data_IF_727860027797
#
_entry.id   IF_727860027797
#
_cell.length_a   1.000
_cell.length_b   1.000
_cell.length_c   1.000
_cell.angle_alpha   90.00
_cell.angle_beta   90.00
_cell.angle_gamma   90.00
#
_symmetry.space_group_name_H-M   'P 1'
#
loop_
_entity.id
_entity.type
_entity.pdbx_description
1 polymer ?
#
# COMPACT_ATOMS: atom_id res chain seq x y z
N UNK A 1 4.03 7.99 2.31
CA UNK A 1 4.22 6.37 2.33
C UNK A 1 4.31 5.97 0.91
N UNK A 2 5.47 5.48 0.44
CA UNK A 2 5.86 5.70 -1.36
C UNK A 2 4.82 4.10 -1.48
N UNK A 3 3.52 3.75 -2.37
CA UNK A 3 2.99 2.96 -2.41
C UNK A 3 2.94 2.64 -4.22
N UNK A 4 2.78 1.02 -4.36
CA UNK A 4 2.66 0.43 -5.90
C UNK A 4 1.19 0.04 -6.06
N UNK A 5 0.90 0.75 -7.41
CA UNK A 5 -0.63 0.46 -7.57
C UNK A 5 -0.27 -1.11 -8.77
N UNK A 6 -1.74 -1.67 -9.09
CA UNK A 6 -1.40 -2.65 -10.05
C UNK A 6 -0.11 -3.80 -10.17
N UNK A 7 0.58 -3.89 -8.80
CA UNK A 7 1.23 -5.10 -8.49
C UNK A 7 0.84 -6.16 -8.39
N UNK A 8 -0.35 -6.57 -8.19
CA UNK A 8 -1.09 -8.21 -8.67
C UNK A 8 -1.83 -8.30 -9.45
N UNK A 9 -1.57 -9.32 -10.54
CA UNK A 9 -2.13 -9.53 -12.05
C UNK A 9 -3.69 -9.39 -11.85
N UNK A 10 -4.56 -9.95 -11.08
CA UNK A 10 -5.78 -10.60 -10.81
C UNK A 10 -6.41 -8.91 -10.24
N UNK A 11 -5.59 -7.89 -9.98
CA UNK A 11 -6.25 -6.59 -9.49
C UNK A 11 -6.27 -5.90 -10.76
N UNK A 12 -5.23 -5.56 -11.42
CA UNK A 12 -5.67 -5.20 -12.63
C UNK A 12 -6.44 -5.50 -13.76
N UNK A 13 -6.85 -7.13 -13.90
CA UNK A 13 -7.32 -7.57 -14.33
C UNK A 13 -9.51 -6.94 -13.96
N UNK A 14 -9.40 -7.02 -12.62
CA UNK A 14 -10.95 -6.96 -11.91
C UNK A 14 -10.69 -4.96 -12.49
N UNK A 15 -10.13 -4.40 -12.60
CA UNK A 15 -10.29 -2.99 -12.84
C UNK A 15 -10.12 -2.70 -14.41
N UNK A 16 -9.98 -3.63 -15.71
CA UNK A 16 -9.66 -3.53 -16.54
C UNK A 16 -8.46 -2.85 -17.02
N UNK A 17 -7.61 -2.67 -16.59
CA UNK A 17 -6.45 -2.15 -16.94
C UNK A 17 -5.18 -2.88 -17.35
N UNK A 18 -4.21 -2.22 -18.36
CA UNK A 18 -3.52 -2.95 -18.92
C UNK A 18 -2.21 -2.99 -17.61
N UNK A 19 -1.70 -4.23 -18.21
CA UNK A 19 -0.43 -4.33 -17.00
C UNK A 19 0.58 -3.46 -17.15
N UNK A 20 0.94 -2.94 -16.38
CA UNK A 20 1.83 -1.85 -16.86
C UNK A 20 3.49 -2.48 -16.81
N UNK A 21 4.08 -1.45 -17.84
CA UNK A 21 5.27 -1.88 -18.39
C UNK A 21 6.31 -1.88 -16.75
N UNK A 22 6.07 -0.83 -16.14
CA UNK A 22 6.84 0.11 -15.27
C UNK A 22 6.19 0.04 -14.15
N UNK A 23 6.75 -0.22 -12.52
CA UNK A 23 5.84 0.12 -11.55
C UNK A 23 4.91 1.33 -11.37
N UNK A 24 3.65 1.64 -11.26
CA UNK A 24 3.28 2.60 -11.13
C UNK A 24 2.83 3.09 -9.38
N UNK A 25 3.70 4.08 -9.49
CA UNK A 25 4.48 4.39 -7.94
C UNK A 25 3.28 6.14 -7.34
N UNK A 26 2.99 5.71 -6.37
CA UNK A 26 2.09 7.19 -5.95
C UNK A 26 2.67 7.31 -4.39
N UNK A 27 2.10 8.09 -3.44
CA UNK A 27 1.95 8.72 -2.68
C UNK A 27 1.01 8.83 -1.61
N UNK A 28 1.00 8.31 -0.03
CA UNK A 28 -0.18 8.30 1.06
C UNK A 28 0.38 9.67 1.95
N UNK A 29 -0.02 10.37 2.43
CA UNK A 29 0.70 11.41 3.85
C UNK A 29 0.52 10.58 4.69
N UNK A 30 1.30 11.17 6.31
CA UNK A 30 1.61 10.69 6.97
C UNK A 30 -0.02 10.86 7.94
N UNK A 31 -0.69 11.44 7.60
CA UNK A 31 -2.13 12.08 8.06
C UNK A 31 -3.05 10.61 8.07
N UNK A 32 -3.13 9.95 6.68
CA UNK A 32 -3.87 9.13 6.49
C UNK A 32 -3.71 7.67 7.57
N UNK A 33 -2.37 8.00 8.43
CA UNK A 33 -2.17 6.17 9.02
C UNK A 33 -3.05 6.25 10.29
N UNK A 34 -3.35 5.16 10.90
CA UNK A 34 -4.35 5.22 12.01
C UNK A 34 -3.91 3.25 12.55
N UNK A 35 -3.68 3.02 13.34
CA UNK A 35 -3.49 2.02 14.34
C UNK A 35 -4.39 0.69 14.37
N UNK A 36 -4.18 -0.66 14.62
CA UNK A 36 -4.85 -1.58 14.46
C UNK A 36 -6.57 -0.97 15.93
N UNK A 37 -7.89 -1.20 14.96
CA UNK A 37 -8.97 -1.18 15.81
C UNK A 37 -9.34 0.08 15.40
N UNK A 38 -8.65 1.05 15.25
CA UNK A 38 -9.17 2.52 14.75
C UNK A 38 -10.10 2.37 13.56
N UNK A 39 -10.91 3.70 13.53
CA UNK A 39 -11.99 3.88 12.90
C UNK A 39 -11.43 3.82 11.51
N UNK A 40 -12.05 3.20 10.01
CA UNK A 40 -11.65 4.14 8.85
C UNK A 40 -13.32 5.08 8.45
N UNK A 41 -12.53 6.48 8.44
CA UNK A 41 -13.89 7.52 8.73
C UNK A 41 -14.40 8.38 6.97
N UNK A 42 -15.13 7.38 6.20
CA UNK A 42 -15.48 7.67 5.24
C UNK A 42 -16.26 9.36 5.04
N UNK A 43 -15.38 10.45 4.22
CA UNK A 43 -15.93 11.44 3.61
C UNK A 43 -17.52 11.32 3.43
N UNK A 44 -18.20 11.85 3.59
CA UNK A 44 -20.02 12.09 3.34
C UNK A 44 -20.17 12.02 1.69
N UNK A 45 -18.78 12.94 1.09
CA UNK A 45 -18.89 12.93 -0.44
C UNK A 45 -18.80 11.66 -1.00
N UNK A 46 -17.70 10.88 -0.38
CA UNK A 46 -17.46 9.28 -0.73
C UNK A 46 -18.23 8.89 -1.43
N UNK A 47 -18.60 8.47 -2.72
CA UNK A 47 -19.48 7.02 -3.18
C UNK A 47 -18.78 5.87 -3.31
N UNK A 48 -17.59 5.39 -3.40
CA UNK A 48 -17.34 4.29 -3.40
C UNK A 48 -15.69 4.37 -2.52
N UNK A 49 -16.44 3.76 -1.41
CA UNK A 49 -15.05 3.11 -0.86
C UNK A 49 -14.24 1.51 -0.62
N UNK A 50 -13.43 1.59 -0.79
CA UNK A 50 -13.07 0.38 -1.39
C UNK A 50 -11.36 0.00 0.16
N UNK A 51 -11.06 -1.25 -0.35
CA UNK A 51 -10.04 -1.87 0.71
C UNK A 51 -9.47 -2.64 -0.12
N UNK A 52 -8.06 -2.23 0.33
CA UNK A 52 -6.47 -3.38 -1.05
C UNK A 52 -5.85 -3.52 0.81
N UNK A 53 -5.53 -5.25 1.02
CA UNK A 53 -4.82 -5.43 1.28
C UNK A 53 -3.24 -5.50 0.80
N UNK A 54 -2.30 -5.34 1.34
CA UNK A 54 -1.30 -5.09 0.86
C UNK A 54 0.14 -5.13 2.23
N UNK A 55 1.33 -5.85 0.94
CA UNK A 55 2.73 -6.02 1.88
C UNK A 55 3.64 -4.78 2.29
N UNK A 56 3.45 -4.22 3.71
CA UNK A 56 4.05 -2.82 3.35
C UNK A 56 5.28 -3.33 4.18
N UNK A 57 6.46 -2.82 3.28
CA UNK A 57 7.84 -2.76 3.63
C UNK A 57 8.24 -1.69 4.09
N UNK A 58 8.73 -1.83 5.47
CA UNK A 58 9.41 -0.70 6.48
C UNK A 58 11.60 -0.53 5.89
N UNK A 59 11.56 -0.11 5.79
CA UNK A 59 12.88 0.55 4.82
C UNK A 59 13.87 1.21 6.72
N UNK A 60 14.90 0.05 6.96
CA UNK A 60 15.65 0.36 7.79
C UNK A 60 16.59 1.37 8.23
N UNK A 61 17.13 1.67 6.80
CA UNK A 61 18.24 2.46 6.56
C UNK A 61 18.04 3.30 5.48
N UNK A 62 18.73 4.37 5.33
CA UNK A 62 18.93 5.59 3.97
C UNK A 62 19.56 4.15 2.50
N UNK A 63 19.18 4.55 2.08
CA UNK A 63 19.22 3.52 0.45
C UNK A 63 19.09 4.81 -0.88
N UNK A 64 19.76 4.67 -1.68
CA UNK A 64 19.54 5.16 -2.67
C UNK A 64 20.57 4.54 -4.10
N UNK A 65 20.13 3.93 -5.27
CA UNK A 65 20.35 3.21 -6.25
C UNK A 65 20.99 1.91 -6.06
N UNK A 66 19.95 1.25 -5.45
CA UNK A 66 20.47 -0.15 -4.82
C UNK A 66 20.46 -1.46 -5.82
N UNK A 67 21.83 -1.82 -6.02
CA UNK A 67 21.07 -3.01 -6.60
C UNK A 67 20.11 -3.82 -6.41
N UNK A 68 19.62 -5.05 -7.38
CA UNK A 68 18.18 -5.69 -6.38
C UNK A 68 18.59 -6.58 -5.91
N UNK A 69 19.86 -7.14 -6.33
CA UNK A 69 20.50 -8.19 -5.17
C UNK A 69 20.84 -7.90 -3.86
N UNK A 70 20.80 -6.21 -3.37
CA UNK A 70 21.30 -5.76 -2.19
C UNK A 70 20.28 -5.42 -1.36
N UNK A 71 18.96 -4.81 -2.15
CA UNK A 71 17.61 -4.75 -1.78
C UNK A 71 17.47 -4.67 -0.67
N UNK A 72 17.36 -6.23 -0.15
CA UNK A 72 17.06 -7.17 1.04
C UNK A 72 17.56 -6.52 2.12
N UNK A 73 18.97 -6.08 2.47
CA UNK A 73 19.90 -5.58 3.06
C UNK A 73 19.17 -4.42 3.65
N UNK A 74 18.48 -3.51 3.53
CA UNK A 74 17.96 -2.28 3.68
C UNK A 74 16.59 -2.40 4.12
N UNK A 75 16.17 -3.76 4.45
CA UNK A 75 14.50 -3.92 4.77
C UNK A 75 14.98 -3.87 6.54
N UNK A 76 14.32 -3.28 7.42
CA UNK A 76 14.15 -3.89 8.93
C UNK A 76 13.00 -4.63 9.10
N UNK A 77 12.01 -4.93 8.12
CA UNK A 77 10.89 -5.99 8.36
C UNK A 77 9.88 -5.13 7.71
N UNK A 78 8.16 -6.09 7.97
CA UNK A 78 7.34 -6.07 7.36
C UNK A 78 6.12 -5.82 8.07
N UNK A 79 5.08 -5.25 7.91
CA UNK A 79 3.66 -4.81 8.59
C UNK A 79 2.70 -4.98 7.52
N UNK A 80 1.41 -5.16 7.97
CA UNK A 80 0.06 -4.96 6.79
C UNK A 80 0.07 -3.88 7.08
N UNK A 81 -0.90 -3.09 5.22
CA UNK A 81 -1.72 -2.22 4.89
C UNK A 81 -2.60 -2.43 4.72
N UNK A 82 -3.20 -1.29 5.23
CA UNK A 82 -5.25 -1.68 4.00
C UNK A 82 -4.77 -0.32 3.44
N UNK A 83 -4.90 0.05 1.82
CA UNK A 83 -4.74 1.24 1.39
C UNK A 83 -5.97 1.82 0.75
N UNK A 84 -6.65 1.86 1.86
CA UNK A 84 -8.36 2.46 1.41
C UNK A 84 -8.32 3.51 0.63
N UNK A 85 -9.49 3.14 -0.50
CA UNK A 85 -9.26 4.21 -1.98
C UNK A 85 -11.06 4.91 -1.60
N UNK A 86 -10.90 6.22 -2.14
CA UNK A 86 -12.08 6.43 -2.32
C UNK A 86 -12.22 6.18 -4.35
N UNK A 87 -12.67 4.91 -5.30
CA UNK A 87 -12.75 4.85 -5.95
C UNK A 87 -13.37 6.23 -7.27
N UNK A 88 -14.34 6.81 -6.74
CA UNK A 88 -14.94 7.82 -7.08
C UNK A 88 -14.29 9.41 -7.69
N UNK A 89 -13.72 9.50 -6.35
CA UNK A 89 -12.63 10.35 -6.35
C UNK A 89 -11.36 10.01 -7.22
N UNK A 90 -10.50 8.46 -6.56
CA UNK A 90 -9.32 8.42 -7.83
C UNK A 90 -9.64 8.19 -9.42
N UNK A 91 -10.42 7.60 -9.73
CA UNK A 91 -10.85 7.63 -10.79
C UNK A 91 -11.22 9.69 -11.71
N UNK A 92 -11.82 10.34 -11.09
CA UNK A 92 -12.17 11.26 -11.83
C UNK A 92 -11.06 12.56 -11.74
N UNK A 93 -9.92 12.24 -10.76
CA UNK A 93 -8.64 13.44 -10.37
C UNK A 93 -8.15 13.00 -11.19
N UNK A 94 -7.48 11.43 -11.61
CA UNK A 94 -6.31 10.46 -12.57
C UNK A 94 -5.61 10.61 -11.56
N UNK A 95 -5.02 11.51 -11.19
CA UNK A 95 -4.08 11.05 -9.97
C UNK A 95 -4.83 10.79 -8.37
N UNK A 96 -4.02 9.39 -8.16
CA UNK A 96 -4.33 8.89 -7.10
C UNK A 96 -4.15 8.98 -5.78
N UNK A 97 -2.77 10.33 -5.60
CA UNK A 97 -3.22 10.91 -4.12
C UNK A 97 -4.29 11.13 -3.16
N UNK A 98 -5.23 11.85 -3.66
CA UNK A 98 -6.34 12.78 -2.75
C UNK A 98 -7.30 11.58 -2.94
N UNK A 99 -7.70 10.78 -3.78
CA UNK A 99 -8.43 9.65 -3.35
C UNK A 99 -7.95 8.57 -2.50
N UNK A 100 -6.90 8.29 -2.22
CA UNK A 100 -6.33 7.45 -1.38
C UNK A 100 -5.83 8.27 -0.04
N UNK A 101 -6.07 9.44 0.37
CA UNK A 101 -5.41 10.11 1.56
C UNK A 101 -6.11 10.73 2.23
N UNK A 102 -7.31 10.68 2.26
CA UNK A 102 -8.01 11.44 3.75
C UNK A 102 -7.24 10.78 4.54
N UNK A 103 -7.68 11.07 5.61
CA UNK A 103 -7.37 10.55 6.88
C UNK A 103 -8.06 9.28 7.33
N UNK A 104 -7.24 8.66 7.98
CA UNK A 104 -7.77 7.22 8.87
C UNK A 104 -7.53 5.95 7.00
N UNK A 105 -6.84 7.20 6.00
CA UNK A 105 -7.26 5.89 4.82
C UNK A 105 -5.98 5.05 4.75
N UNK A 106 -4.71 4.81 5.92
CA UNK A 106 -3.45 3.70 5.88
C UNK A 106 -3.55 3.16 7.11
N UNK A 107 -4.76 2.34 7.10
CA UNK A 107 -4.52 1.54 8.88
C UNK A 107 -3.32 0.55 8.30
N UNK A 108 -2.54 0.62 9.45
CA UNK A 108 -1.07 -0.06 9.17
C UNK A 108 -0.71 -1.22 10.96
N UNK A 109 -0.21 -2.36 10.86
CA UNK A 109 0.15 -3.21 12.10
C UNK A 109 -0.21 -4.32 11.62
N UNK A 110 -0.24 -5.27 13.17
CA UNK A 110 -0.55 -4.89 14.66
C UNK A 110 0.72 -4.54 15.18
N UNK A 111 2.34 -4.91 14.03
CA UNK A 111 3.46 -5.07 14.50
C UNK A 111 3.96 -4.95 13.42
N UNK A 112 5.36 -4.68 13.63
CA UNK A 112 6.14 -4.58 12.76
C UNK A 112 7.20 -6.68 12.74
N UNK A 113 7.07 -7.41 11.46
CA UNK A 113 7.97 -8.50 11.68
C UNK A 113 9.37 -8.12 10.95
N UNK A 114 10.39 -8.53 12.13
CA UNK A 114 11.42 -8.57 11.57
C UNK A 114 11.75 -9.38 9.98
N UNK A 115 12.88 -8.46 9.12
CA UNK A 115 13.45 -9.60 8.11
C UNK A 115 13.51 -10.83 8.09
N UNK A 116 14.33 -11.08 9.47
CA UNK A 116 14.60 -12.58 9.79
C UNK A 116 13.61 -13.07 10.28
N UNK A 117 12.42 -12.36 11.06
CA UNK A 117 11.25 -13.49 11.25
C UNK A 117 10.40 -13.57 10.29
N UNK A 118 10.14 -13.10 8.94
CA UNK A 118 9.34 -13.45 7.77
C UNK A 118 9.77 -14.64 7.11
N UNK A 119 10.84 -14.81 7.14
CA UNK A 119 10.74 -15.82 6.06
C UNK A 119 11.15 -15.36 4.71
N UNK A 120 10.23 -16.09 3.62
CA UNK A 120 10.06 -16.02 1.99
C UNK A 120 9.27 -14.92 1.93
N UNK A 121 9.10 -13.22 2.23
CA UNK A 121 8.00 -12.58 1.66
C UNK A 121 7.42 -12.69 -0.01
N UNK A 122 8.12 -13.14 -0.89
CA UNK A 122 7.71 -13.66 -2.00
C UNK A 122 6.39 -14.91 -2.08
N UNK A 123 6.54 -15.37 -0.80
CA UNK A 123 5.29 -17.16 -0.83
C UNK A 123 4.72 -16.63 0.69
N UNK A 124 3.83 -15.76 1.11
CA UNK A 124 2.73 -15.58 2.07
C UNK A 124 1.50 -15.30 1.18
N UNK A 125 0.00 -15.77 1.88
CA UNK A 125 -0.64 -15.87 1.57
C UNK A 125 -1.49 -14.23 2.60
N UNK A 126 -1.66 -13.37 1.43
CA UNK A 126 -2.87 -12.19 1.74
C UNK A 126 -3.87 -12.82 1.79
N UNK A 127 -5.14 -12.27 2.73
CA UNK A 127 -6.34 -12.14 2.47
C UNK A 127 -7.21 -10.55 3.48
N UNK A 128 -8.24 -10.93 2.77
CA UNK A 128 -8.83 -9.36 3.34
C UNK A 128 -10.24 -9.92 4.39
#
# INVERSE_FOLDING_TARGET
MVCLGLNYRDHAAEQNAEIPDEPVIFFKPRTAIVGPNDGIVKPRFVRQLDYEAELAVVIGGKAKNIPVEEAEKYIFGYTILNDVSARDIQFKDKQWTRGKSFDTFAPMGPCILTRNQMGDPSNIYIRT
#
